data_IF_242589786593
#
_entry.id   IF_242589786593
#
_cell.length_a   1.000
_cell.length_b   1.000
_cell.length_c   1.000
_cell.angle_alpha   90.00
_cell.angle_beta   90.00
_cell.angle_gamma   90.00
#
_symmetry.space_group_name_H-M   'P 1'
#
loop_
_entity.id
_entity.type
_entity.pdbx_description
1 polymer ?
#
# COMPACT_ATOMS: atom_id res chain seq x y z
N UNK A 1 16.70 17.70 -14.08
CA UNK A 1 15.89 16.14 -13.91
C UNK A 1 15.48 15.55 -15.06
N UNK A 2 15.82 14.51 -15.30
CA UNK A 2 15.45 12.88 -16.40
C UNK A 2 14.86 12.24 -16.02
N UNK A 3 13.55 11.90 -15.72
CA UNK A 3 12.82 10.71 -15.45
C UNK A 3 12.70 10.01 -16.14
N UNK A 4 12.48 8.82 -16.32
CA UNK A 4 12.58 8.08 -17.78
C UNK A 4 11.60 6.58 -17.32
N UNK A 5 10.31 6.47 -17.58
CA UNK A 5 9.89 5.25 -17.09
C UNK A 5 10.00 4.48 -18.70
N UNK A 6 9.79 2.95 -18.33
CA UNK A 6 10.04 2.44 -19.44
C UNK A 6 9.16 0.96 -19.33
N UNK A 7 8.70 0.84 -20.59
CA UNK A 7 7.67 -0.59 -19.94
C UNK A 7 7.96 -1.59 -21.73
N UNK A 8 7.73 -2.81 -21.28
CA UNK A 8 7.75 -3.61 -21.76
C UNK A 8 6.03 -4.04 -22.52
N UNK A 9 5.76 -4.13 -24.07
CA UNK A 9 4.59 -4.52 -24.44
C UNK A 9 4.89 -5.45 -25.09
N UNK A 10 3.79 -6.52 -25.09
CA UNK A 10 4.12 -7.96 -25.45
C UNK A 10 2.95 -7.63 -27.06
N UNK A 11 3.74 -7.58 -27.79
CA UNK A 11 3.07 -7.76 -29.70
C UNK A 11 2.59 -9.15 -30.06
N UNK A 12 1.34 -8.58 -29.73
CA UNK A 12 0.58 -10.15 -30.91
C UNK A 12 0.07 -9.74 -31.88
N UNK A 13 -0.02 -10.42 -32.93
CA UNK A 13 -0.50 -10.15 -34.50
C UNK A 13 -0.37 -9.33 -35.18
N UNK A 14 0.69 -8.53 -34.96
CA UNK A 14 1.48 -7.27 -35.23
C UNK A 14 1.03 -6.46 -35.24
N UNK A 15 0.02 -6.18 -34.36
CA UNK A 15 -0.42 -4.89 -33.46
C UNK A 15 -0.13 -4.56 -32.04
N UNK A 16 -0.29 -3.70 -31.87
CA UNK A 16 -0.11 -3.37 -30.30
C UNK A 16 -1.10 -1.93 -30.31
N UNK A 17 -1.82 -1.82 -29.05
CA UNK A 17 -2.84 -0.70 -28.53
C UNK A 17 -2.12 -1.06 -26.96
N UNK A 18 -1.71 0.19 -26.71
CA UNK A 18 -0.93 0.82 -25.43
C UNK A 18 -1.77 2.16 -24.85
N UNK A 19 -2.54 2.00 -23.85
CA UNK A 19 -3.09 3.29 -22.92
C UNK A 19 -2.19 3.48 -22.26
N UNK A 20 -1.85 4.38 -21.62
CA UNK A 20 -0.89 5.09 -20.77
C UNK A 20 -1.56 6.25 -20.00
N UNK A 21 -2.06 6.24 -18.59
CA UNK A 21 -2.66 7.21 -17.54
C UNK A 21 -1.49 8.30 -17.29
N UNK A 22 -1.80 9.49 -18.27
CA UNK A 22 -0.77 10.51 -17.85
C UNK A 22 -1.83 11.75 -16.52
N UNK A 23 -2.51 11.19 -16.43
CA UNK A 23 -3.50 11.82 -14.97
C UNK A 23 -2.52 12.31 -14.24
N UNK A 24 -1.23 11.68 -13.58
CA UNK A 24 -0.38 11.13 -12.57
C UNK A 24 0.09 12.64 -13.00
N UNK A 25 0.70 12.52 -14.23
CA UNK A 25 2.31 13.65 -15.38
C UNK A 25 1.91 14.59 -14.95
N UNK A 26 3.09 15.74 -14.68
CA UNK A 26 2.75 17.10 -15.08
C UNK A 26 2.69 17.76 -16.16
N UNK A 27 2.05 19.02 -16.33
CA UNK A 27 1.96 19.83 -17.82
C UNK A 27 3.39 19.65 -18.31
N UNK A 28 3.69 19.34 -19.76
CA UNK A 28 4.45 19.62 -20.82
C UNK A 28 4.77 19.18 -21.73
N UNK A 29 5.91 19.08 -22.25
CA UNK A 29 6.42 17.90 -23.05
C UNK A 29 7.11 16.59 -23.02
N UNK A 30 6.94 15.66 -23.00
CA UNK A 30 7.52 14.68 -22.90
C UNK A 30 7.49 13.96 -24.33
N UNK A 31 9.29 13.06 -24.48
CA UNK A 31 9.56 12.47 -25.29
C UNK A 31 8.59 10.59 -25.25
N UNK A 32 8.22 10.33 -26.04
CA UNK A 32 8.04 8.79 -26.12
C UNK A 32 8.37 8.57 -27.19
N UNK A 33 9.46 7.20 -27.07
CA UNK A 33 10.33 6.62 -27.49
C UNK A 33 9.57 5.24 -27.95
N UNK A 34 8.97 4.96 -29.26
CA UNK A 34 8.75 2.91 -29.40
C UNK A 34 9.50 2.79 -30.05
N UNK A 35 10.49 1.64 -30.45
CA UNK A 35 10.78 1.03 -31.13
C UNK A 35 11.82 1.91 -31.83
N UNK A 36 12.71 3.16 -31.30
CA UNK A 36 13.36 3.91 -31.75
C UNK A 36 12.68 4.87 -32.52
N UNK A 37 11.85 4.64 -32.80
CA UNK A 37 10.82 6.11 -33.24
C UNK A 37 10.53 7.09 -31.98
N UNK A 38 10.76 8.18 -32.16
CA UNK A 38 10.45 8.92 -31.42
C UNK A 38 9.15 10.39 -31.45
N UNK A 39 8.53 10.23 -30.42
CA UNK A 39 7.53 11.45 -30.67
C UNK A 39 7.57 12.50 -29.30
N UNK A 40 6.98 14.20 -29.98
CA UNK A 40 6.81 14.72 -28.57
C UNK A 40 5.33 14.80 -28.43
N UNK A 41 5.11 14.50 -27.17
CA UNK A 41 3.72 14.72 -26.70
C UNK A 41 3.40 15.66 -26.24
N UNK A 42 2.44 16.68 -26.14
CA UNK A 42 1.96 17.89 -25.20
C UNK A 42 1.30 17.79 -24.08
N UNK A 43 1.29 17.38 -22.98
CA UNK A 43 0.41 17.63 -22.14
C UNK A 43 -0.28 19.03 -21.49
N UNK A 44 -1.29 19.09 -21.64
CA UNK A 44 -2.12 20.31 -21.70
C UNK A 44 -2.53 20.43 -20.45
N UNK A 45 -3.51 21.25 -19.92
CA UNK A 45 -4.35 21.19 -19.12
C UNK A 45 -5.54 21.02 -19.36
N UNK A 46 -6.59 20.10 -18.86
CA UNK A 46 -7.70 19.38 -19.39
C UNK A 46 -9.02 21.06 -19.91
N UNK A 47 -9.05 21.81 -20.59
CA UNK A 47 -9.74 22.96 -20.53
C UNK A 47 -11.26 21.66 -21.04
N UNK A 48 -12.22 22.26 -20.11
CA UNK A 48 -13.21 21.91 -20.36
C UNK A 48 -14.31 22.99 -21.39
N UNK A 49 -14.47 22.90 -22.18
CA UNK A 49 -15.45 23.48 -23.26
C UNK A 49 -17.04 23.62 -22.07
N UNK A 50 -16.90 25.36 -21.66
CA UNK A 50 -18.50 25.28 -21.39
C UNK A 50 -18.45 26.96 -21.99
N UNK A 51 -19.56 26.92 -22.78
CA UNK A 51 -19.66 28.88 -23.27
C UNK A 51 -20.64 29.24 -22.52
N UNK A 52 -20.53 30.87 -22.78
CA UNK A 52 -20.24 31.87 -21.57
C UNK A 52 -21.32 32.27 -21.23
N UNK A 53 -21.63 32.62 -19.87
CA UNK A 53 -22.46 33.22 -19.18
C UNK A 53 -21.56 34.12 -17.84
N UNK A 54 -22.01 35.52 -18.04
CA UNK A 54 -21.80 36.64 -17.28
C UNK A 54 -22.48 36.18 -15.71
N UNK A 55 -21.35 35.98 -14.80
CA UNK A 55 -21.75 37.19 -13.54
C UNK A 55 -20.96 37.35 -12.69
N UNK A 56 -20.49 38.31 -11.91
CA UNK A 56 -19.76 38.68 -11.36
C UNK A 56 -20.26 38.39 -9.71
N UNK A 57 -19.09 37.76 -8.82
CA UNK A 57 -18.83 38.11 -7.52
C UNK A 57 -17.77 38.17 -6.75
N UNK A 58 -16.84 38.33 -6.14
CA UNK A 58 -16.15 37.79 -5.44
C UNK A 58 -16.10 37.58 -3.97
N UNK A 59 -15.70 36.10 -3.79
CA UNK A 59 -15.56 35.86 -2.42
C UNK A 59 -14.42 35.19 -2.61
N UNK A 60 -13.67 35.21 -1.36
CA UNK A 60 -12.06 34.08 -1.27
C UNK A 60 -12.68 32.57 -1.19
N UNK A 61 -11.78 32.16 -2.15
CA UNK A 61 -11.88 30.50 -2.28
C UNK A 61 -10.50 29.56 -1.78
N UNK A 62 -10.82 28.82 -0.85
CA UNK A 62 -9.57 28.16 -0.54
C UNK A 62 -9.70 26.94 -1.37
N UNK A 63 -7.92 26.78 -1.21
CA UNK A 63 -7.01 26.20 -2.74
C UNK A 63 -7.15 24.91 -2.74
N UNK A 64 -8.43 24.70 -3.27
CA UNK A 64 -8.50 23.45 -3.80
C UNK A 64 -7.68 22.89 -5.28
N UNK A 65 -6.55 23.50 -5.24
CA UNK A 65 -5.49 23.22 -6.70
C UNK A 65 -5.44 21.67 -6.80
N UNK A 66 -6.11 21.09 -8.25
CA UNK A 66 -5.61 20.11 -9.11
C UNK A 66 -6.29 19.36 -9.65
N UNK A 67 -6.47 19.81 -10.98
CA UNK A 67 -7.11 18.96 -11.78
C UNK A 67 -6.52 17.38 -11.83
N UNK A 68 -6.66 16.03 -11.39
CA UNK A 68 -6.79 14.74 -11.11
C UNK A 68 -7.28 14.62 -12.92
N UNK A 69 -6.29 14.17 -13.67
CA UNK A 69 -6.85 13.52 -14.83
C UNK A 69 -6.92 12.39 -14.27
N UNK A 70 -8.00 11.42 -15.23
CA UNK A 70 -8.88 10.64 -15.40
C UNK A 70 -8.15 9.48 -14.94
N UNK A 71 -8.23 8.90 -14.05
CA UNK A 71 -7.51 6.93 -13.74
C UNK A 71 -8.86 6.44 -14.82
N UNK A 72 -8.68 4.91 -14.96
CA UNK A 72 -9.33 4.04 -15.85
C UNK A 72 -10.86 3.83 -14.65
N UNK A 73 -10.33 3.68 -13.59
CA UNK A 73 -11.17 3.87 -12.36
C UNK A 73 -12.62 5.05 -12.54
N UNK A 74 -11.96 6.40 -12.46
CA UNK A 74 -12.67 7.31 -12.75
C UNK A 74 -13.61 7.29 -14.01
N UNK A 75 -12.97 7.19 -15.01
CA UNK A 75 -13.71 6.73 -16.08
C UNK A 75 -15.28 5.87 -16.32
N UNK A 76 -14.36 4.89 -15.54
CA UNK A 76 -15.47 3.12 -15.63
C UNK A 76 -16.62 4.00 -14.48
N UNK A 77 -16.35 5.02 -13.46
CA UNK A 77 -17.27 5.29 -12.92
C UNK A 77 -17.12 4.29 -11.51
N UNK A 78 -16.10 3.54 -11.57
CA UNK A 78 -15.36 2.93 -10.35
C UNK A 78 -15.20 3.43 -9.44
N UNK A 79 -14.92 5.29 -8.71
CA UNK A 79 -14.54 5.82 -7.60
C UNK A 79 -15.12 6.17 -6.98
N UNK A 80 -15.35 5.83 -5.93
CA UNK A 80 -16.47 6.26 -4.54
C UNK A 80 -15.94 7.75 -4.02
N UNK A 81 -14.32 7.48 -3.54
CA UNK A 81 -13.62 8.66 -3.06
C UNK A 81 -12.02 9.06 -3.62
N UNK A 82 -11.54 10.07 -3.45
CA UNK A 82 -10.23 10.64 -3.99
C UNK A 82 -9.30 11.52 -3.17
N UNK A 83 -8.35 10.52 -1.90
CA UNK A 83 -7.66 11.55 -1.06
C UNK A 83 -6.86 11.94 -2.01
N UNK A 84 -6.12 13.19 -1.40
CA UNK A 84 -4.74 13.37 -2.24
C UNK A 84 -4.11 14.43 -1.50
N UNK A 85 -2.47 14.48 -1.34
CA UNK A 85 -1.96 14.64 -0.47
C UNK A 85 -0.59 15.33 -1.85
N UNK A 86 0.12 16.32 -1.69
CA UNK A 86 1.15 16.68 -2.14
C UNK A 86 2.19 17.07 -1.46
N UNK A 87 3.66 15.74 -0.92
CA UNK A 87 4.69 16.18 -0.25
C UNK A 87 6.38 16.55 -1.13
N UNK A 88 6.70 16.95 -0.21
CA UNK A 88 8.47 17.60 -0.63
C UNK A 88 8.99 16.30 0.41
N UNK A 89 9.98 15.64 -0.71
CA UNK A 89 10.67 14.41 -0.09
C UNK A 89 12.07 14.41 -0.97
N UNK A 90 12.84 13.97 0.82
CA UNK A 90 14.32 14.67 0.30
C UNK A 90 14.63 12.84 0.47
N UNK A 91 15.85 12.40 -0.73
CA UNK A 91 16.05 11.55 -1.00
C UNK A 91 17.34 11.07 0.75
N UNK A 92 16.77 9.97 1.15
CA UNK A 92 17.56 9.42 2.66
C UNK A 92 16.13 9.81 3.34
N UNK A 93 15.49 10.69 3.52
CA UNK A 93 14.91 11.38 4.58
C UNK A 93 13.48 10.41 4.56
N UNK A 94 12.85 9.59 5.67
CA UNK A 94 11.19 9.77 5.50
C UNK A 94 10.26 11.37 5.61
N UNK A 95 9.02 11.06 5.20
CA UNK A 95 8.07 11.66 4.17
C UNK A 95 6.62 11.06 5.47
N UNK A 96 5.86 11.63 5.86
CA UNK A 96 4.98 11.08 6.53
C UNK A 96 4.08 12.01 6.41
N UNK A 97 2.44 12.09 6.22
CA UNK A 97 0.84 12.40 6.15
C UNK A 97 0.29 11.45 6.46
N UNK A 98 -0.86 12.44 7.37
CA UNK A 98 -2.19 11.75 7.81
C UNK A 98 -3.55 12.30 6.92
N UNK A 99 -4.49 11.56 6.52
CA UNK A 99 -5.68 11.55 5.92
C UNK A 99 -6.76 11.13 7.13
N UNK A 100 -7.62 12.71 6.80
CA UNK A 100 -8.43 12.78 7.71
C UNK A 100 -10.14 12.45 7.04
N UNK A 101 -9.95 12.23 5.55
CA UNK A 101 -11.03 11.86 4.80
C UNK A 101 -11.75 10.53 5.58
N UNK A 102 -12.78 10.49 6.31
CA UNK A 102 -13.82 9.45 6.58
C UNK A 102 -14.00 8.46 5.97
N UNK A 103 -14.57 8.96 4.31
CA UNK A 103 -14.59 7.61 3.37
C UNK A 103 -13.37 6.80 3.19
N UNK A 104 -11.65 6.97 3.44
CA UNK A 104 -10.90 6.66 3.71
C UNK A 104 -10.36 5.71 4.11
N UNK A 105 -10.55 5.08 4.61
CA UNK A 105 -9.82 3.58 5.07
C UNK A 105 -8.38 3.94 5.57
N UNK A 106 -7.55 4.44 4.72
CA UNK A 106 -6.00 4.56 5.33
C UNK A 106 -6.20 6.00 5.46
N UNK A 107 -5.24 5.67 7.31
CA UNK A 107 -5.24 7.23 7.94
C UNK A 107 -3.70 7.70 7.83
N UNK A 108 -2.75 6.82 7.39
CA UNK A 108 -1.38 7.35 7.84
C UNK A 108 -1.14 6.85 6.03
N UNK A 109 0.26 7.54 6.32
CA UNK A 109 1.42 6.95 5.10
C UNK A 109 2.47 7.63 5.44
N UNK A 110 3.92 6.90 5.52
CA UNK A 110 5.27 6.89 5.77
C UNK A 110 5.87 6.16 4.69
N UNK A 111 6.92 6.91 3.95
CA UNK A 111 7.85 6.31 3.12
C UNK A 111 9.27 7.16 3.00
N UNK A 112 10.60 6.41 2.42
CA UNK A 112 11.59 7.10 2.78
C UNK A 112 11.84 7.15 1.12
N UNK A 113 12.18 8.01 0.19
CA UNK A 113 12.67 8.35 -1.31
C UNK A 113 14.01 8.01 -1.14
N UNK A 114 14.31 7.34 -2.36
CA UNK A 114 15.75 7.06 -2.80
C UNK A 114 16.04 8.51 -3.77
N UNK A 115 15.07 9.22 -3.87
CA UNK A 115 15.66 10.74 -4.63
C UNK A 115 14.51 11.63 -4.09
N UNK A 116 14.94 13.31 -4.15
CA UNK A 116 14.60 14.45 -4.05
C UNK A 116 13.86 15.01 -4.68
N UNK A 117 12.55 15.56 -4.27
CA UNK A 117 11.42 15.92 -5.34
C UNK A 117 10.82 16.75 -4.64
N UNK A 118 10.48 17.86 -4.83
CA UNK A 118 9.70 19.27 -4.35
C UNK A 118 8.49 18.88 -4.21
N UNK A 119 7.74 18.33 -4.92
CA UNK A 119 6.46 18.09 -4.99
C UNK A 119 6.33 16.46 -5.88
N UNK A 120 5.98 15.37 -5.31
CA UNK A 120 5.32 14.11 -4.92
C UNK A 120 3.58 13.88 -5.00
N UNK A 121 2.71 13.46 -5.70
CA UNK A 121 1.78 13.41 -5.58
C UNK A 121 1.54 12.30 -4.93
N UNK A 122 0.50 12.26 -3.45
CA UNK A 122 0.33 10.68 -2.91
C UNK A 122 -1.39 10.87 -3.32
N UNK A 123 -2.30 9.80 -4.03
CA UNK A 123 -3.39 9.90 -4.68
C UNK A 123 -3.85 8.51 -4.05
N UNK A 124 -4.98 8.46 -3.29
CA UNK A 124 -5.82 7.55 -2.87
C UNK A 124 -7.13 7.54 -3.73
N UNK A 125 -7.40 6.36 -4.11
CA UNK A 125 -8.49 6.25 -4.71
C UNK A 125 -9.72 5.04 -4.01
N UNK A 126 -10.69 5.61 -3.35
CA UNK A 126 -11.37 4.25 -2.85
C UNK A 126 -12.27 3.86 -3.32
N UNK A 127 -12.64 2.92 -3.55
CA UNK A 127 -13.41 2.01 -5.25
C UNK A 127 -14.54 1.32 -4.84
N UNK A 128 -15.80 1.40 -5.22
CA UNK A 128 -17.17 0.30 -5.35
C UNK A 128 -16.74 -1.16 -5.84
N UNK A 129 -15.80 -1.33 -6.44
CA UNK A 129 -15.46 -2.36 -6.98
C UNK A 129 -14.03 -2.70 -7.01
N UNK A 130 -13.35 -4.18 -7.47
CA UNK A 130 -11.79 -4.36 -8.04
C UNK A 130 -11.55 -3.08 -8.79
N UNK A 131 -10.56 -2.60 -8.70
CA UNK A 131 -9.80 -1.65 -9.93
C UNK A 131 -9.83 -2.25 -11.19
N UNK A 132 -10.00 -1.53 -12.15
CA UNK A 132 -10.23 -1.46 -13.77
C UNK A 132 -8.68 -1.66 -14.37
N UNK A 133 -7.67 -1.67 -13.04
CA UNK A 133 -6.20 -1.65 -13.71
C UNK A 133 -5.99 -3.76 -12.99
N UNK A 134 -7.14 -4.44 -12.49
CA UNK A 134 -7.07 -5.74 -12.30
C UNK A 134 -7.79 -6.95 -12.92
N UNK A 135 -7.58 -7.81 -13.37
CA UNK A 135 -8.72 -8.79 -13.85
C UNK A 135 -9.19 -9.82 -12.56
N UNK A 136 -8.96 -9.75 -11.27
CA UNK A 136 -9.29 -11.29 -10.74
C UNK A 136 -9.80 -10.22 -9.50
N UNK A 137 -10.39 -10.80 -8.50
CA UNK A 137 -10.96 -9.66 -7.49
C UNK A 137 -9.52 -10.71 -6.49
N UNK A 138 -8.96 -10.19 -5.24
CA UNK A 138 -8.81 -10.87 -4.19
C UNK A 138 -9.21 -11.91 -3.44
N UNK A 139 -8.62 -12.96 -3.10
CA UNK A 139 -9.45 -13.84 -2.09
C UNK A 139 -9.39 -13.50 -0.47
N UNK A 140 -10.90 -13.64 -0.39
CA UNK A 140 -11.18 -13.18 0.85
C UNK A 140 -12.25 -12.69 0.74
N UNK A 141 -13.58 -11.81 2.21
CA UNK A 141 -14.14 -10.64 1.99
C UNK A 141 -13.70 -9.68 2.37
N UNK A 142 -13.95 -8.34 1.21
CA UNK A 142 -13.54 -7.09 1.17
C UNK A 142 -14.09 -6.22 1.50
N UNK A 143 -13.50 -5.63 2.29
CA UNK A 143 -13.62 -4.18 3.14
C UNK A 143 -13.87 -3.38 2.17
N UNK A 144 -12.68 -3.23 1.44
CA UNK A 144 -12.53 -1.90 0.23
C UNK A 144 -11.09 -2.26 -0.09
N UNK A 145 -11.76 -1.84 -1.71
CA UNK A 145 -10.74 -2.19 -2.62
C UNK A 145 -10.21 -0.57 -2.87
N UNK A 146 -9.24 -0.04 -3.20
CA UNK A 146 -8.29 0.91 -2.88
C UNK A 146 -7.50 0.48 -4.29
N UNK A 147 -6.82 2.04 -4.78
CA UNK A 147 -5.41 2.41 -5.56
C UNK A 147 -4.93 3.13 -4.69
N UNK A 148 -3.83 3.06 -4.43
CA UNK A 148 -2.88 3.93 -4.15
C UNK A 148 -1.40 4.26 -5.13
N UNK A 149 -1.50 5.23 -5.23
CA UNK A 149 -0.34 5.88 -6.47
C UNK A 149 0.72 7.08 -5.29
N UNK A 150 1.90 6.69 -5.44
CA UNK A 150 2.76 7.80 -5.13
C UNK A 150 4.08 8.20 -6.07
N UNK A 151 4.09 9.37 -6.33
CA UNK A 151 4.18 10.34 -7.23
C UNK A 151 4.14 10.26 -8.50
N UNK A 152 5.09 10.49 -9.25
CA UNK A 152 4.54 10.67 -10.93
C UNK A 152 4.45 8.55 -11.66
N UNK A 153 4.16 7.84 -12.63
CA UNK A 153 4.31 7.03 -13.17
C UNK A 153 6.27 7.19 -13.03
N UNK A 154 6.42 5.80 -12.81
CA UNK A 154 8.16 5.39 -12.53
C UNK A 154 8.57 5.62 -11.09
N UNK A 155 8.18 6.60 -10.55
CA UNK A 155 8.32 7.14 -9.39
C UNK A 155 8.27 6.17 -8.23
N UNK A 156 6.96 5.31 -7.93
CA UNK A 156 7.17 4.11 -7.11
C UNK A 156 7.58 2.92 -7.18
N UNK A 157 8.90 3.25 -7.82
CA UNK A 157 9.53 1.75 -7.96
C UNK A 157 10.64 1.40 -6.53
N UNK A 158 10.49 -0.27 -6.14
CA UNK A 158 11.42 -0.81 -4.91
C UNK A 158 12.96 0.07 -4.96
N UNK A 159 13.62 0.92 -5.93
CA UNK A 159 14.69 1.34 -5.78
C UNK A 159 14.22 2.70 -5.14
N UNK A 160 13.43 3.20 -5.51
CA UNK A 160 12.90 4.64 -4.84
C UNK A 160 12.46 4.70 -3.97
N UNK A 161 11.42 3.88 -3.68
CA UNK A 161 10.87 3.66 -2.85
C UNK A 161 10.71 2.67 -1.47
N UNK A 162 11.62 3.01 -0.15
CA UNK A 162 11.15 1.90 0.85
C UNK A 162 10.86 2.40 2.40
N UNK A 163 11.02 1.32 2.77
CA UNK A 163 10.27 1.68 4.62
C UNK A 163 8.97 2.09 4.59
N UNK A 164 8.33 1.88 3.49
CA UNK A 164 6.54 1.91 2.97
C UNK A 164 6.04 1.85 4.52
N UNK A 165 5.12 2.41 5.04
CA UNK A 165 4.19 1.94 5.91
C UNK A 165 2.89 2.87 6.13
N UNK A 166 1.78 1.71 5.47
CA UNK A 166 0.10 2.32 5.63
C UNK A 166 -0.15 2.26 6.99
N UNK A 167 -1.19 2.85 7.51
CA UNK A 167 -2.02 2.74 8.31
C UNK A 167 -3.14 2.88 7.86
N UNK A 168 -4.05 1.76 8.17
CA UNK A 168 -5.62 2.02 7.70
C UNK A 168 -6.95 1.55 9.10
N UNK A 169 -7.71 1.54 8.60
CA UNK A 169 -8.96 1.13 9.96
C UNK A 169 -10.05 0.70 9.12
N UNK A 170 -10.84 -0.66 10.04
CA UNK A 170 -11.93 -1.08 10.00
C UNK A 170 -12.95 -0.81 10.60
N UNK A 171 -14.43 -0.71 10.42
CA UNK A 171 -15.35 -0.23 11.51
C UNK A 171 -15.48 -1.83 12.06
N UNK A 172 -15.39 -1.76 13.27
CA UNK A 172 -15.87 -3.28 13.69
C UNK A 172 -17.64 -4.11 13.33
N UNK A 173 -18.23 -3.11 13.07
CA UNK A 173 -19.54 -3.72 12.53
C UNK A 173 -19.21 -4.64 11.56
N UNK A 174 -18.64 -4.36 10.69
CA UNK A 174 -18.18 -5.03 9.47
C UNK A 174 -17.58 -6.34 9.72
N UNK A 175 -16.91 -6.67 10.50
CA UNK A 175 -16.27 -8.04 11.32
C UNK A 175 -17.47 -8.95 11.65
N UNK A 176 -18.72 -7.95 12.65
CA UNK A 176 -19.78 -8.90 12.97
C UNK A 176 -21.16 -9.04 11.57
N UNK A 177 -20.91 -8.68 11.03
CA UNK A 177 -21.62 -8.73 9.72
C UNK A 177 -21.34 -9.68 8.96
N UNK A 178 -20.05 -9.76 8.73
CA UNK A 178 -19.26 -10.75 8.00
C UNK A 178 -18.32 -12.40 8.58
N UNK A 179 -18.91 -11.94 10.18
CA UNK A 179 -18.15 -13.09 10.64
C UNK A 179 -16.59 -13.36 10.62
N UNK A 180 -15.84 -12.36 10.21
CA UNK A 180 -14.46 -11.80 10.56
C UNK A 180 -13.90 -11.93 12.18
N UNK A 181 -12.63 -12.34 11.97
CA UNK A 181 -11.72 -12.30 13.28
C UNK A 181 -10.87 -10.89 12.96
N UNK A 182 -10.87 -10.04 14.08
CA UNK A 182 -10.11 -8.85 13.95
C UNK A 182 -8.81 -9.08 13.78
N UNK A 183 -8.10 -10.23 13.97
CA UNK A 183 -6.55 -10.58 13.97
C UNK A 183 -6.47 -11.28 11.75
N UNK A 184 -7.71 -11.03 11.39
CA UNK A 184 -7.20 -11.96 10.26
C UNK A 184 -7.81 -11.39 8.98
N UNK A 185 -7.17 -9.85 9.08
CA UNK A 185 -7.60 -8.51 8.96
C UNK A 185 -6.51 -8.39 7.72
N UNK A 186 -5.96 -8.40 6.46
CA UNK A 186 -4.65 -8.10 5.68
C UNK A 186 -4.86 -7.48 4.71
N UNK A 187 -3.86 -6.05 4.44
CA UNK A 187 -4.00 -5.88 3.09
C UNK A 187 -3.43 -6.54 1.97
N UNK A 188 -3.93 -6.72 0.66
CA UNK A 188 -3.36 -7.19 -0.05
C UNK A 188 -2.84 -6.33 -1.36
N UNK A 189 -1.99 -6.78 -1.80
CA UNK A 189 -1.57 -5.54 -3.21
C UNK A 189 -1.70 -6.50 -4.85
N UNK A 190 -1.54 -5.80 -5.71
CA UNK A 190 -1.84 -6.38 -7.09
C UNK A 190 -0.81 -6.25 -7.39
N UNK A 191 0.08 -7.46 -7.58
CA UNK A 191 1.48 -7.87 -8.37
C UNK A 191 1.53 -7.84 -9.96
N UNK A 192 1.28 -6.62 -10.75
CA UNK A 192 1.24 -6.35 -12.14
C UNK A 192 2.17 -7.71 -12.85
N UNK A 193 3.26 -7.79 -12.34
CA UNK A 193 4.67 -8.57 -12.89
C UNK A 193 4.10 -10.64 -12.95
N UNK A 194 3.39 -10.21 -11.83
CA UNK A 194 3.24 -12.30 -11.98
C UNK A 194 1.28 -12.25 -11.78
N UNK A 195 0.63 -11.22 -12.41
CA UNK A 195 -0.64 -11.06 -12.63
C UNK A 195 -1.87 -11.69 -11.15
N UNK A 196 -1.56 -11.24 -9.97
CA UNK A 196 -1.89 -12.15 -8.92
C UNK A 196 -1.77 -10.89 -7.15
N UNK A 197 -2.70 -11.10 -6.79
CA UNK A 197 -2.83 -10.84 -5.10
C UNK A 197 -1.87 -11.65 -4.35
N UNK A 198 -1.22 -10.85 -3.38
CA UNK A 198 0.26 -10.52 -2.91
C UNK A 198 -0.34 -10.12 -1.43
N UNK A 199 0.01 -11.01 -0.06
CA UNK A 199 -0.23 -10.20 0.94
C UNK A 199 0.95 -8.97 1.03
N UNK A 200 0.32 -8.17 1.90
CA UNK A 200 1.15 -7.24 2.55
C UNK A 200 1.10 -7.53 4.45
N UNK A 201 2.56 -7.72 4.81
CA UNK A 201 2.66 -7.71 6.21
C UNK A 201 1.67 -6.75 6.68
N UNK A 202 0.58 -7.41 7.27
CA UNK A 202 -0.43 -6.22 8.04
C UNK A 202 -0.16 -6.88 9.36
N UNK A 203 -0.26 -6.10 10.80
CA UNK A 203 0.09 -6.30 12.04
C UNK A 203 -1.27 -5.35 12.69
N UNK A 204 -2.14 -6.61 13.27
CA UNK A 204 -3.54 -5.13 14.14
C UNK A 204 -2.37 -4.57 15.21
N UNK A 205 -2.84 -3.35 15.48
CA UNK A 205 -2.51 -2.25 16.50
C UNK A 205 -3.80 -2.37 17.44
N UNK A 206 -4.85 -1.92 18.04
CA UNK A 206 -5.84 -1.56 18.95
C UNK A 206 -7.25 -1.48 17.96
N UNK A 207 -7.98 -1.46 19.09
CA UNK A 207 -9.50 -0.79 18.46
C UNK A 207 -10.13 -0.12 19.38
N UNK A 208 -10.66 1.03 19.28
CA UNK A 208 -10.43 2.10 20.07
C UNK A 208 -11.95 2.58 19.40
N UNK A 209 -12.90 2.65 20.15
CA UNK A 209 -14.39 3.52 19.43
C UNK A 209 -15.17 3.16 18.21
N UNK A 210 -15.11 1.72 18.14
CA UNK A 210 -15.70 1.02 17.55
C UNK A 210 -14.93 0.82 16.22
N UNK A 211 -13.24 1.28 15.96
CA UNK A 211 -12.67 1.29 14.98
C UNK A 211 -11.41 0.44 15.29
N UNK A 212 -11.15 -0.64 14.46
CA UNK A 212 -9.70 -1.79 14.56
C UNK A 212 -9.10 -0.76 13.86
N UNK A 213 -7.88 -0.52 14.09
CA UNK A 213 -6.33 -0.11 13.55
C UNK A 213 -5.53 -0.72 13.29
N UNK A 214 -4.92 -0.88 11.97
CA UNK A 214 -3.57 -1.53 11.41
C UNK A 214 -3.32 -1.30 10.90
N UNK A 215 -1.81 -1.49 10.77
CA UNK A 215 -0.09 -1.09 10.13
C UNK A 215 -0.14 -2.15 8.92
N UNK A 216 0.59 -1.72 7.78
CA UNK A 216 0.86 -2.59 6.83
C UNK A 216 2.04 -2.05 6.35
N UNK A 217 2.80 -2.79 5.73
CA UNK A 217 4.22 -2.37 5.23
C UNK A 217 4.51 -2.84 3.95
N UNK A 218 3.92 -2.20 2.73
CA UNK A 218 4.06 -2.64 1.53
C UNK A 218 5.41 -2.21 0.56
N UNK A 219 5.65 -3.25 -0.38
CA UNK A 219 6.94 -2.85 -0.79
C UNK A 219 6.81 -2.33 -2.38
N UNK A 220 5.79 -2.03 -2.72
CA UNK A 220 5.28 -1.83 -3.86
C UNK A 220 3.71 -0.98 -3.89
N UNK A 221 3.79 -0.06 -4.63
CA UNK A 221 2.42 1.05 -4.89
C UNK A 221 1.56 0.12 -6.19
N UNK A 222 0.18 0.18 -5.98
CA UNK A 222 -0.41 -0.93 -6.78
C UNK A 222 -2.01 -0.77 -6.16
N UNK A 223 -2.91 -0.90 -7.17
CA UNK A 223 -4.12 -1.21 -6.51
C UNK A 223 -3.99 -2.33 -5.29
N UNK A 224 -4.92 -2.43 -4.40
CA UNK A 224 -5.13 -2.65 -3.05
C UNK A 224 -6.52 -3.07 -2.37
N UNK A 225 -6.43 -4.01 -1.71
CA UNK A 225 -7.63 -4.62 -1.34
C UNK A 225 -7.37 -4.57 0.40
N UNK A 226 -8.09 -4.10 1.24
CA UNK A 226 -8.50 -4.68 2.85
C UNK A 226 -9.53 -5.90 2.48
N UNK A 227 -8.80 -6.94 3.41
CA UNK A 227 -9.82 -8.05 3.31
C UNK A 227 -9.69 -8.91 4.82
N UNK A 228 -10.84 -9.43 4.81
CA UNK A 228 -10.93 -10.31 6.02
C UNK A 228 -11.30 -11.81 5.63
N UNK A 229 -9.78 -13.14 5.90
CA UNK A 229 -9.80 -14.00 5.64
C UNK A 229 -10.96 -15.15 7.00
N UNK A 230 -11.80 -15.67 6.53
CA UNK A 230 -12.70 -16.86 7.14
C UNK A 230 -11.63 -17.36 7.95
N UNK A 231 -12.11 -18.00 9.31
CA UNK A 231 -10.96 -18.98 9.99
C UNK A 231 -10.62 -19.79 9.71
N UNK A 232 -11.16 -20.73 8.04
CA UNK A 232 -10.84 -21.81 7.23
C UNK A 232 -9.78 -21.68 6.52
N UNK A 233 -9.16 -20.54 6.16
CA UNK A 233 -8.59 -20.61 5.45
C UNK A 233 -6.27 -20.44 5.84
N UNK A 234 -6.66 -21.07 7.18
CA UNK A 234 -4.78 -20.50 7.79
C UNK A 234 -4.13 -21.70 7.85
N UNK A 235 -4.96 -22.87 6.70
CA UNK A 235 -3.62 -24.55 6.58
C UNK A 235 -3.03 -24.62 4.95
N UNK A 236 -2.77 -23.33 4.13
CA UNK A 236 -2.75 -23.45 3.30
C UNK A 236 -1.34 -22.34 2.81
N UNK A 237 -0.63 -21.76 3.22
CA UNK A 237 0.06 -21.21 2.50
C UNK A 237 2.13 -20.63 4.06
N UNK A 238 1.93 -21.81 4.42
CA UNK A 238 3.18 -22.02 5.06
C UNK A 238 3.91 -22.43 4.72
N UNK A 239 4.04 -23.14 3.65
CA UNK A 239 5.37 -23.79 2.91
C UNK A 239 5.41 -23.93 1.83
N UNK A 240 5.92 -22.73 1.07
CA UNK A 240 6.95 -23.07 -0.27
C UNK A 240 7.75 -22.61 0.16
N UNK A 241 8.67 -23.76 0.44
CA UNK A 241 9.79 -23.89 0.34
C UNK A 241 10.69 -25.09 -0.44
N UNK A 242 11.10 -25.00 -1.61
CA UNK A 242 11.73 -25.78 -2.85
C UNK A 242 11.60 -27.31 -1.99
N UNK A 243 11.20 -28.10 -2.99
CA UNK A 243 11.95 -29.45 -3.39
C UNK A 243 11.51 -30.26 -4.11
N UNK A 244 11.99 -30.32 -5.37
CA UNK A 244 11.80 -31.34 -6.55
C UNK A 244 12.65 -32.38 -5.82
N UNK A 245 11.54 -33.86 -5.55
CA UNK A 245 12.22 -35.01 -6.39
C UNK A 245 10.90 -36.38 -6.46
N UNK A 246 11.01 -37.06 -7.32
CA UNK A 246 9.92 -37.99 -7.82
C UNK A 246 9.19 -39.00 -6.92
N UNK A 247 7.68 -39.52 -7.13
CA UNK A 247 7.30 -40.35 -7.30
C UNK A 247 7.79 -42.07 -6.51
N UNK A 248 7.78 -42.50 -5.46
CA UNK A 248 6.49 -43.88 -5.97
C UNK A 248 6.19 -44.39 -4.25
N UNK A 249 5.10 -44.76 -4.03
CA UNK A 249 4.04 -45.55 -3.13
C UNK A 249 3.96 -46.92 -2.81
N UNK A 250 5.03 -47.58 -1.74
CA UNK A 250 3.96 -48.85 -1.52
C UNK A 250 3.77 -48.76 0.15
N UNK A 251 2.60 -49.27 0.37
CA UNK A 251 1.85 -49.00 1.51
C UNK A 251 2.39 -50.71 1.84
N UNK A 252 2.43 -50.95 3.88
CA UNK A 252 2.51 -52.11 4.14
C UNK A 252 2.22 -52.27 5.52
N UNK A 253 0.95 -51.99 6.86
CA UNK A 253 0.71 -52.92 7.75
C UNK A 253 1.62 -52.82 8.91
N UNK A 254 0.87 -52.01 10.25
CA UNK A 254 0.33 -52.47 11.30
C UNK A 254 1.25 -52.58 12.77
N UNK A 255 0.74 -51.75 13.78
CA UNK A 255 1.06 -52.04 15.31
C UNK A 255 1.54 -51.33 16.10
N UNK A 256 1.11 -50.26 16.90
CA UNK A 256 1.10 -50.13 18.03
C UNK A 256 2.13 -49.81 18.54
N UNK A 257 2.58 -48.34 18.90
CA UNK A 257 2.44 -47.45 20.52
C UNK A 257 2.22 -45.99 20.81
N UNK A 258 1.18 -46.11 21.65
CA UNK A 258 1.27 -45.01 22.43
C UNK A 258 2.52 -44.55 23.12
N UNK A 259 3.52 -43.52 22.69
CA UNK A 259 3.77 -42.29 23.81
C UNK A 259 2.98 -40.89 23.95
N UNK A 260 2.18 -40.62 24.61
CA UNK A 260 2.04 -39.43 24.91
C UNK A 260 3.55 -38.61 26.07
N UNK A 261 3.82 -37.71 25.72
CA UNK A 261 4.35 -36.69 26.21
C UNK A 261 3.94 -34.93 26.11
N UNK A 262 2.86 -34.97 26.83
CA UNK A 262 3.09 -33.48 27.21
C UNK A 262 4.39 -33.05 28.13
N UNK A 263 5.01 -32.20 27.31
CA UNK A 263 5.69 -31.28 28.48
C UNK A 263 5.61 -29.41 28.14
N UNK A 264 4.52 -28.45 28.60
CA UNK A 264 4.77 -27.25 28.68
C UNK A 264 6.91 -26.67 28.87
N UNK A 265 7.27 -26.70 28.28
CA UNK A 265 8.51 -25.67 28.60
C UNK A 265 8.78 -24.15 28.62
N UNK A 266 8.33 -23.16 29.29
CA UNK A 266 8.32 -22.04 29.61
C UNK A 266 9.62 -21.48 30.08
N UNK A 267 10.60 -21.65 29.55
CA UNK A 267 12.04 -20.81 29.92
C UNK A 267 11.88 -19.56 29.88
N UNK A 268 11.52 -18.68 31.22
CA UNK A 268 11.84 -17.75 31.97
C UNK A 268 13.20 -17.08 31.77
N UNK A 269 13.28 -15.85 31.05
CA UNK A 269 14.66 -15.18 31.19
C UNK A 269 14.35 -13.84 32.12
N UNK A 270 14.83 -13.51 33.07
CA UNK A 270 14.49 -12.52 33.82
C UNK A 270 16.17 -11.53 34.43
N UNK A 271 16.09 -10.76 34.00
CA UNK A 271 16.80 -9.74 34.72
C UNK A 271 18.81 -9.85 35.18
N UNK A 272 19.20 -8.97 34.19
CA UNK A 272 20.12 -7.89 34.75
C UNK A 272 20.44 -6.60 33.44
N UNK A 273 19.98 -5.84 34.10
CA UNK A 273 20.83 -4.01 34.90
C UNK A 273 20.33 -3.12 34.90
N UNK A 274 20.21 -2.92 36.60
CA UNK A 274 19.83 -1.49 37.78
C UNK A 274 21.07 -1.41 37.73
N UNK A 275 22.06 -1.38 37.73
CA UNK A 275 23.18 -0.77 38.69
C UNK A 275 23.95 0.21 38.23
N UNK A 276 24.04 1.38 37.93
CA UNK A 276 24.07 3.03 37.81
C UNK A 276 24.10 4.11 38.43
N UNK A 277 22.64 3.85 39.16
CA UNK A 277 22.59 4.79 39.83
C UNK A 277 22.71 5.49 41.16
N UNK A 278 23.25 4.65 41.96
CA UNK A 278 23.44 4.67 43.44
C UNK A 278 24.77 5.16 43.85
N UNK A 279 26.18 5.03 42.75
CA UNK A 279 27.83 5.42 43.18
C UNK A 279 27.76 6.82 43.14
N UNK A 280 27.02 7.87 42.69
CA UNK A 280 27.50 8.74 42.42
C UNK A 280 27.24 10.05 43.47
N UNK A 281 26.10 9.29 44.47
CA UNK A 281 25.66 10.25 45.30
C UNK A 281 26.53 10.19 46.72
N UNK A 282 27.28 9.06 46.91
CA UNK A 282 28.41 8.95 48.06
C UNK A 282 29.78 9.74 48.09
N UNK A 283 30.16 10.33 47.22
CA UNK A 283 31.40 11.21 47.36
C UNK A 283 31.00 12.71 46.86
N UNK A 284 30.45 12.99 47.62
CA UNK A 284 30.15 14.82 47.87
C UNK A 284 30.02 15.35 48.72
N UNK A 285 29.75 14.61 49.71
CA UNK A 285 29.09 15.04 51.07
C UNK A 285 30.83 14.86 51.98
N UNK A 286 31.71 14.96 51.78
CA UNK A 286 32.72 15.32 52.34
C UNK A 286 34.45 15.81 51.50
N UNK A 287 34.04 17.01 51.93
CA UNK A 287 35.07 18.56 51.58
C UNK A 287 34.29 19.83 51.46
N UNK A 288 33.79 20.34 52.46
CA UNK A 288 33.67 21.68 52.83
C UNK A 288 33.56 22.21 54.20
N UNK A 289 35.42 21.74 54.47
CA UNK A 289 35.50 23.22 55.30
C UNK A 289 36.46 23.54 55.04
#
# INVERSE_FOLDING_TARGET
MKITATSEIPVKEERYEFKYSTSSMPEGDFTLTVDGETKIIQLNPSSNEAEPSSDRSSSGGSSAGSSAGTSPDKDAKNVLTTDFANLRVTSGTPVEHHFERTANPVTYIKFTSGVTANSVPVTIEVLKQTSELVKETPEGTIYKNLNIWVGYAGFAVPKNIKDAILEFNVNTAWFEENNIDPQKVFMKHYNSETDKWENVPTTYIETLEGIAYYQAEPDSFSPFAIVGMENKDTQKSIYDLDTETEHSYQENSSSIKRTMFNSNLITLITGVVIMAGTFVFYRKRQNKE
#
